data_IF_597548087713
#
_entry.id   IF_597548087713
#
_cell.length_a   1.000
_cell.length_b   1.000
_cell.length_c   1.000
_cell.angle_alpha   90.00
_cell.angle_beta   90.00
_cell.angle_gamma   90.00
#
_symmetry.space_group_name_H-M   'P 1'
#
loop_
_entity.id
_entity.type
_entity.pdbx_description
1 polymer ?
#
# COMPACT_ATOMS: atom_id res chain seq x y z
N UNK A 1 -30.33 -5.65 -17.16
CA UNK A 1 -29.48 -4.42 -17.68
C UNK A 1 -28.79 -3.93 -16.30
N UNK A 2 -29.20 -3.87 -14.71
CA UNK A 2 -28.81 -3.37 -13.76
C UNK A 2 -27.49 -3.10 -13.81
N UNK A 3 -26.47 -4.21 -14.17
CA UNK A 3 -25.36 -4.38 -13.85
C UNK A 3 -24.73 -3.89 -14.72
N UNK A 4 -25.10 -3.63 -15.98
CA UNK A 4 -24.32 -2.74 -17.15
C UNK A 4 -24.10 -1.30 -16.60
N UNK A 5 -25.48 -0.78 -16.21
CA UNK A 5 -25.26 0.64 -15.42
C UNK A 5 -24.20 0.29 -14.52
N UNK A 6 -24.27 -0.24 -13.49
CA UNK A 6 -23.37 0.23 -12.34
C UNK A 6 -22.19 0.09 -12.52
N UNK A 7 -21.61 -0.83 -13.63
CA UNK A 7 -20.24 -1.31 -14.20
C UNK A 7 -19.79 -0.14 -14.70
N UNK A 8 -20.68 0.55 -15.33
CA UNK A 8 -19.83 2.03 -15.76
C UNK A 8 -19.76 3.28 -14.86
N UNK A 9 -20.67 3.12 -13.58
CA UNK A 9 -20.55 4.04 -12.64
C UNK A 9 -19.47 3.59 -11.91
N UNK A 10 -18.97 2.49 -11.85
CA UNK A 10 -17.87 1.85 -11.32
C UNK A 10 -16.55 2.49 -11.99
N UNK A 11 -16.59 1.90 -13.38
CA UNK A 11 -15.34 2.31 -14.10
C UNK A 11 -15.20 3.68 -14.05
N UNK A 12 -16.19 4.94 -14.08
CA UNK A 12 -16.44 6.57 -14.00
C UNK A 12 -15.04 6.54 -12.77
N UNK A 13 -16.05 6.22 -11.40
CA UNK A 13 -15.41 6.65 -10.04
C UNK A 13 -13.97 6.01 -10.01
N UNK A 14 -13.72 5.04 -9.94
CA UNK A 14 -11.99 4.62 -10.17
C UNK A 14 -10.99 5.32 -10.93
N UNK A 15 -12.11 5.60 -12.58
CA UNK A 15 -10.90 6.19 -13.54
C UNK A 15 -10.51 7.80 -12.58
N UNK A 16 -12.00 8.71 -12.02
CA UNK A 16 -11.86 9.97 -11.55
C UNK A 16 -10.83 9.65 -10.56
N UNK A 17 -10.37 8.70 -9.72
CA UNK A 17 -9.86 8.58 -8.38
C UNK A 17 -8.23 8.31 -8.77
N UNK A 18 -7.94 7.98 -9.83
CA UNK A 18 -6.65 7.27 -10.51
C UNK A 18 -6.57 5.48 -10.46
N UNK A 19 -7.76 5.12 -9.78
CA UNK A 19 -7.47 4.33 -9.15
C UNK A 19 -7.58 3.28 -7.91
N UNK A 20 -7.12 4.42 -7.01
CA UNK A 20 -6.93 4.53 -6.08
C UNK A 20 -7.86 3.60 -5.47
N UNK A 21 -9.41 3.61 -5.20
CA UNK A 21 -10.67 3.41 -4.78
C UNK A 21 -10.57 1.44 -4.67
N UNK A 22 -10.86 1.03 -4.03
CA UNK A 22 -11.09 -0.27 -3.94
C UNK A 22 -12.58 -0.57 -3.57
N UNK A 23 -13.48 -1.87 -3.94
CA UNK A 23 -15.06 -2.14 -3.67
C UNK A 23 -15.41 -1.30 -2.69
N UNK A 24 -15.06 -0.98 -1.65
CA UNK A 24 -14.93 -0.51 -0.18
C UNK A 24 -15.07 0.93 -0.64
N UNK A 25 -15.00 1.54 -0.75
CA UNK A 25 -14.91 3.36 -1.30
C UNK A 25 -15.75 3.48 -2.34
N UNK A 26 -15.70 2.92 -3.48
CA UNK A 26 -16.65 3.04 -4.41
C UNK A 26 -18.17 2.82 -3.76
N UNK A 27 -18.20 1.60 -3.61
CA UNK A 27 -19.36 1.16 -2.53
C UNK A 27 -20.21 2.62 -1.91
N UNK A 28 -18.83 3.18 -1.33
CA UNK A 28 -19.34 3.97 -0.74
C UNK A 28 -19.93 5.94 -1.47
N UNK A 29 -19.08 5.80 -2.57
CA UNK A 29 -19.27 6.73 -3.61
C UNK A 29 -20.97 6.57 -4.44
N UNK A 30 -20.79 5.11 -4.67
CA UNK A 30 -22.48 5.06 -5.59
C UNK A 30 -23.68 4.70 -4.16
N UNK A 31 -23.22 4.81 -3.11
CA UNK A 31 -24.17 5.36 -2.14
C UNK A 31 -24.45 6.53 -1.99
N UNK A 32 -24.02 6.98 -2.18
CA UNK A 32 -23.71 8.78 -2.04
C UNK A 32 -24.57 9.32 -3.39
N UNK A 33 -24.52 8.47 -4.33
CA UNK A 33 -25.01 8.73 -5.70
C UNK A 33 -26.42 8.10 -5.83
N UNK A 34 -26.55 8.04 -4.69
CA UNK A 34 -28.15 7.07 -5.00
C UNK A 34 -28.37 5.54 -5.03
N UNK A 35 -27.57 4.75 -5.91
CA UNK A 35 -27.34 3.38 -6.01
C UNK A 35 -27.64 2.33 -5.02
N UNK A 36 -27.79 1.71 -4.67
CA UNK A 36 -28.50 0.83 -3.18
C UNK A 36 -27.48 -0.52 -4.16
N UNK A 37 -26.51 -1.00 -2.97
CA UNK A 37 -25.52 -2.03 -3.99
C UNK A 37 -24.50 -2.69 -2.99
N UNK A 38 -24.72 -3.88 -2.90
CA UNK A 38 -24.02 -4.55 -1.67
C UNK A 38 -21.93 -4.54 -2.14
N UNK A 39 -21.77 -4.37 -0.82
CA UNK A 39 -20.03 -4.66 -1.43
C UNK A 39 -19.42 -5.97 -2.13
N UNK A 40 -20.30 -6.69 -2.07
CA UNK A 40 -20.22 -8.43 -2.81
C UNK A 40 -20.36 -8.17 -3.94
N UNK A 41 -21.36 -7.38 -4.60
CA UNK A 41 -22.01 -7.05 -5.88
C UNK A 41 -20.58 -6.18 -6.89
N UNK A 42 -20.37 -5.21 -5.99
CA UNK A 42 -19.22 -4.61 -6.45
C UNK A 42 -18.21 -4.58 -6.55
N UNK A 43 -17.49 -5.90 -5.73
CA UNK A 43 -16.03 -6.14 -5.82
C UNK A 43 -16.24 -7.26 -6.95
N UNK A 44 -17.59 -8.03 -6.92
CA UNK A 44 -17.36 -9.11 -8.69
C UNK A 44 -17.62 -8.63 -9.62
N UNK A 45 -18.00 -7.06 -9.66
CA UNK A 45 -18.01 -6.24 -10.87
C UNK A 45 -16.57 -5.55 -11.26
N UNK A 46 -16.14 -5.20 -10.24
CA UNK A 46 -14.71 -5.00 -10.31
C UNK A 46 -13.46 -6.20 -10.85
N UNK A 47 -13.96 -6.80 -10.39
CA UNK A 47 -12.91 -8.16 -10.84
C UNK A 47 -13.60 -8.59 -12.40
N UNK A 48 -14.87 -8.58 -12.48
CA UNK A 48 -15.28 -8.92 -14.11
C UNK A 48 -14.55 -7.72 -14.78
N UNK A 49 -14.51 -6.29 -14.46
CA UNK A 49 -14.27 -4.87 -15.31
C UNK A 49 -12.53 -4.90 -15.32
N UNK A 50 -11.75 -5.95 -14.55
CA UNK A 50 -10.50 -6.19 -14.39
C UNK A 50 -9.89 -4.46 -13.34
N UNK A 51 -10.66 -4.15 -12.73
CA UNK A 51 -10.10 -3.12 -11.98
C UNK A 51 -9.90 -3.29 -10.91
N UNK A 52 -8.28 -2.96 -10.54
CA UNK A 52 -7.48 -3.18 -9.18
C UNK A 52 -6.98 -1.94 -8.73
N UNK A 53 -7.03 -2.19 -7.34
CA UNK A 53 -6.23 -0.76 -6.96
C UNK A 53 -4.72 -1.47 -6.43
N UNK A 54 -3.63 -0.34 -6.75
CA UNK A 54 -2.32 -0.10 -6.92
C UNK A 54 -1.80 -0.67 -5.23
N UNK A 55 -1.06 -1.91 -5.65
CA UNK A 55 -0.48 -2.19 -4.51
C UNK A 55 0.91 -1.33 -4.36
N UNK A 56 0.95 -1.15 -3.27
CA UNK A 56 2.41 -0.65 -2.58
C UNK A 56 3.12 -1.43 -3.27
N UNK A 57 4.27 -1.13 -3.72
CA UNK A 57 5.31 -1.86 -4.39
C UNK A 57 6.18 -2.11 -3.07
N UNK A 58 6.45 -3.41 -2.60
CA UNK A 58 6.83 -3.97 -0.92
C UNK A 58 8.42 -3.01 -1.20
N UNK A 59 8.98 -2.35 -0.21
CA UNK A 59 10.04 -1.53 -0.15
C UNK A 59 10.98 -2.84 -0.11
N UNK A 60 12.64 -2.67 -0.94
CA UNK A 60 13.17 -3.87 -1.06
C UNK A 60 14.61 -3.30 -0.89
N UNK A 61 15.43 -3.37 0.60
CA UNK A 61 16.54 -3.24 0.64
C UNK A 61 17.42 -3.40 -0.08
N UNK A 62 17.56 -2.95 -1.17
CA UNK A 62 18.95 -3.14 -1.70
C UNK A 62 20.53 -2.85 -0.70
N UNK A 63 20.55 -3.75 -0.07
CA UNK A 63 21.54 -3.80 0.35
C UNK A 63 22.22 -5.49 0.92
N UNK A 64 22.73 -5.95 -0.08
CA UNK A 64 24.53 -6.33 0.33
C UNK A 64 25.25 -5.36 -0.29
N UNK A 65 25.78 -4.29 0.13
CA UNK A 65 26.45 -3.76 -0.94
C UNK A 65 27.94 -4.74 -0.89
N UNK A 66 27.89 -4.81 -1.98
CA UNK A 66 28.96 -6.10 -2.42
C UNK A 66 30.22 -5.51 -2.86
N UNK A 67 30.55 -4.17 -2.01
CA UNK A 67 32.05 -3.74 -1.55
C UNK A 67 32.83 -4.41 -0.98
N UNK A 68 34.16 -4.30 -1.79
CA UNK A 68 35.20 -5.43 -1.05
C UNK A 68 35.82 -4.32 0.19
N UNK A 69 35.00 -3.25 0.54
CA UNK A 69 35.86 -2.31 1.71
C UNK A 69 35.39 -2.64 2.99
N UNK A 70 36.67 -2.92 3.75
CA UNK A 70 36.52 -3.61 5.19
C UNK A 70 35.14 -2.93 5.87
N UNK A 71 34.14 -3.54 6.43
CA UNK A 71 33.04 -3.50 7.49
C UNK A 71 33.84 -2.75 8.41
N UNK A 72 33.49 -1.28 8.81
CA UNK A 72 34.18 -0.86 10.00
C UNK A 72 33.93 -1.58 11.57
N UNK A 73 34.71 -1.65 12.03
CA UNK A 73 34.93 -2.70 13.43
C UNK A 73 33.68 -2.28 14.57
N UNK A 74 33.17 -3.08 15.09
CA UNK A 74 32.17 -2.52 16.41
C UNK A 74 33.32 -2.39 17.34
N UNK A 75 33.35 -1.20 17.55
CA UNK A 75 34.48 -0.35 18.74
C UNK A 75 33.37 -1.10 20.23
N UNK A 76 32.19 -0.85 19.82
CA UNK A 76 31.79 -0.96 21.39
C UNK A 76 31.32 -2.57 21.83
N UNK A 77 30.99 -3.67 20.72
CA UNK A 77 30.98 -4.57 21.23
C UNK A 77 29.69 -4.71 22.38
N UNK A 78 28.65 -3.76 22.47
CA UNK A 78 27.55 -3.78 23.29
C UNK A 78 28.20 -4.15 24.37
N UNK A 79 29.36 -3.47 25.13
CA UNK A 79 29.71 -2.69 26.18
C UNK A 79 29.25 -1.69 26.56
N UNK A 80 28.29 -1.42 27.20
CA UNK A 80 27.93 0.13 27.00
C UNK A 80 28.08 0.70 28.28
N UNK A 81 28.34 -0.24 29.76
CA UNK A 81 28.75 0.08 30.61
C UNK A 81 30.27 0.91 30.10
N UNK A 82 30.91 2.04 31.51
CA UNK A 82 31.32 3.00 31.11
C UNK A 82 32.21 3.21 32.31
N UNK A 83 33.47 3.22 32.39
CA UNK A 83 33.61 3.96 33.96
C UNK A 83 34.14 5.65 33.70
N UNK A 84 33.83 6.23 32.35
CA UNK A 84 33.97 7.24 32.38
C UNK A 84 32.95 8.37 31.76
N UNK A 85 32.66 9.63 32.09
CA UNK A 85 31.89 10.16 31.32
C UNK A 85 32.36 10.55 29.39
N UNK A 86 31.60 10.65 29.02
CA UNK A 86 32.16 10.86 27.59
C UNK A 86 33.13 9.60 26.78
N UNK A 87 33.02 8.50 27.41
CA UNK A 87 34.08 7.63 26.45
C UNK A 87 32.96 6.78 25.15
N UNK A 88 32.24 6.54 25.20
CA UNK A 88 31.67 6.05 24.35
C UNK A 88 30.43 6.61 23.39
N UNK A 89 29.95 6.64 22.53
CA UNK A 89 28.73 7.85 21.63
C UNK A 89 28.26 6.87 20.76
N UNK A 90 26.99 6.74 20.81
CA UNK A 90 26.00 5.17 20.03
C UNK A 90 25.21 6.55 19.51
#
# INVERSE_FOLDING_TARGET
MANRRLSKEIRTIHHEVNGIYGHRRIKAELAAMGHACGRHRVARLMREAGLRVPSRKRWRLLSSSRHALPIAPNHLDRQFASDRVNRHWV
#
